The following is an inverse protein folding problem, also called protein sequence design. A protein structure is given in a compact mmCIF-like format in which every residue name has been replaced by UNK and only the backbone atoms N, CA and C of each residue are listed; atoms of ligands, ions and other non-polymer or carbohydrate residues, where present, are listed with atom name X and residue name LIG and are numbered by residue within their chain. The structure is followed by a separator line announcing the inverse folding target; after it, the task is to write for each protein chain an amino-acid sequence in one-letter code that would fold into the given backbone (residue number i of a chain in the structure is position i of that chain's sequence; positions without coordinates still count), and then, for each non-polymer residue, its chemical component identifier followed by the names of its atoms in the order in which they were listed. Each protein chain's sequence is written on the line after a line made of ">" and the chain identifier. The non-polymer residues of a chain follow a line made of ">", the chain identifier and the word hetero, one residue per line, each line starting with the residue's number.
data_IF_455443903698
#
_entry.id   IF_455443903698
#
_cell.length_a   1.000
_cell.length_b   1.000
_cell.length_c   1.000
_cell.angle_alpha   90.00
_cell.angle_beta   90.00
_cell.angle_gamma   90.00
#
_symmetry.space_group_name_H-M   'P 1'
#
loop_
_entity.id
_entity.type
_entity.pdbx_description
1 polymer ?
#
# COMPACT_ATOMS: atom_id res chain seq x y z
N UNK A 1 17.83 -10.20 -20.92
CA UNK A 1 16.59 -11.67 -21.36
C UNK A 1 16.11 -12.00 -20.08
N UNK A 2 15.06 -11.49 -19.69
CA UNK A 2 14.25 -12.15 -18.44
C UNK A 2 13.43 -12.86 -18.79
N UNK A 3 14.08 -14.15 -18.37
CA UNK A 3 12.90 -14.78 -17.72
C UNK A 3 12.73 -15.50 -16.70
N UNK A 4 11.68 -14.71 -16.32
CA UNK A 4 10.28 -15.32 -15.28
C UNK A 4 9.81 -16.58 -15.26
N UNK A 5 10.72 -17.51 -14.75
CA UNK A 5 10.07 -18.43 -13.77
C UNK A 5 8.24 -18.50 -13.90
N UNK A 6 7.54 -18.73 -14.82
CA UNK A 6 6.55 -19.13 -14.45
C UNK A 6 6.35 -20.89 -14.21
N UNK A 7 6.23 -20.81 -12.47
CA UNK A 7 5.74 -21.66 -11.66
C UNK A 7 4.38 -22.11 -11.44
N UNK A 8 4.26 -23.36 -13.27
CA UNK A 8 2.76 -23.98 -13.23
C UNK A 8 3.38 -24.62 -11.97
N UNK A 9 1.96 -23.99 -11.07
CA UNK A 9 1.78 -25.39 -10.59
C UNK A 9 1.37 -26.88 -10.86
N UNK A 10 2.18 -27.76 -10.64
CA UNK A 10 1.88 -29.26 -10.70
C UNK A 10 0.23 -29.14 -10.18
N UNK A 11 -0.81 -30.41 -11.34
CA UNK A 11 -1.81 -30.15 -10.67
C UNK A 11 -2.11 -31.62 -9.39
N UNK A 12 -1.36 -32.29 -9.00
CA UNK A 12 -1.11 -32.67 -7.88
C UNK A 12 -0.75 -31.93 -6.61
N UNK A 13 -0.33 -31.00 -6.89
CA UNK A 13 0.02 -29.71 -5.30
C UNK A 13 -1.73 -29.27 -5.46
N UNK A 14 -2.40 -28.88 -6.71
CA UNK A 14 -3.84 -28.07 -6.43
C UNK A 14 -4.62 -29.34 -5.50
N UNK A 15 -4.73 -30.18 -6.03
CA UNK A 15 -5.78 -31.72 -4.80
C UNK A 15 -4.90 -31.61 -4.04
N UNK A 16 -3.83 -31.80 -3.54
CA UNK A 16 -3.53 -31.54 -2.60
C UNK A 16 -3.66 -30.34 -1.24
N UNK A 17 -3.45 -29.53 -1.72
CA UNK A 17 -3.92 -28.13 -1.45
C UNK A 17 -5.91 -28.40 -1.17
N UNK A 18 -6.56 -28.22 -1.87
CA UNK A 18 -8.00 -28.69 -1.70
C UNK A 18 -8.21 -29.77 -0.67
N UNK A 19 -7.71 -30.60 -0.85
CA UNK A 19 -7.72 -31.79 0.19
C UNK A 19 -7.63 -30.98 1.58
N UNK A 20 -6.41 -30.24 2.25
CA UNK A 20 -6.10 -30.30 3.62
C UNK A 20 -6.79 -29.41 3.54
N UNK A 21 -7.64 -27.81 2.81
CA UNK A 21 -8.37 -27.55 2.94
C UNK A 21 -10.05 -27.88 3.61
N UNK A 22 -10.60 -28.75 2.43
CA UNK A 22 -10.99 -29.22 3.50
C UNK A 22 -11.88 -30.54 4.67
N UNK A 23 -10.10 -31.21 4.38
CA UNK A 23 -10.36 -31.65 5.72
C UNK A 23 -9.94 -31.08 7.30
N UNK A 24 -8.93 -29.45 6.81
CA UNK A 24 -9.32 -28.48 8.00
C UNK A 24 -10.87 -27.86 8.36
N UNK A 25 -11.43 -27.81 7.19
CA UNK A 25 -13.23 -27.62 7.22
C UNK A 25 -14.00 -28.27 8.29
N UNK A 26 -13.52 -29.95 7.68
CA UNK A 26 -13.87 -30.80 8.33
C UNK A 26 -14.01 -30.99 10.21
N UNK A 27 -12.44 -30.79 10.25
CA UNK A 27 -12.01 -30.61 11.60
C UNK A 27 -12.74 -29.63 12.55
N UNK A 28 -13.07 -28.53 11.63
CA UNK A 28 -13.54 -27.28 12.42
C UNK A 28 -15.20 -27.92 12.47
N UNK A 29 -15.94 -28.60 11.18
CA UNK A 29 -17.48 -29.04 12.01
C UNK A 29 -17.54 -29.59 12.67
N UNK A 30 -16.44 -30.74 13.21
CA UNK A 30 -16.40 -31.90 14.09
C UNK A 30 -16.46 -30.89 15.15
N UNK A 31 -15.63 -30.16 15.85
CA UNK A 31 -15.59 -28.98 16.77
C UNK A 31 -16.87 -28.44 17.26
N UNK A 32 -17.44 -27.28 16.14
CA UNK A 32 -18.70 -27.53 16.29
C UNK A 32 -19.90 -27.85 16.07
N UNK A 33 -19.81 -28.96 15.97
CA UNK A 33 -20.54 -30.30 16.14
C UNK A 33 -20.38 -30.56 17.75
N UNK A 34 -19.36 -30.83 18.41
CA UNK A 34 -19.01 -31.62 19.86
C UNK A 34 -19.86 -30.08 20.95
N UNK A 35 -19.41 -29.06 20.34
CA UNK A 35 -19.89 -27.93 21.25
C UNK A 35 -21.60 -27.75 21.48
N UNK A 36 -22.01 -27.79 20.27
CA UNK A 36 -23.31 -27.70 20.06
C UNK A 36 -24.05 -28.83 21.11
N UNK A 37 -23.68 -29.84 21.20
CA UNK A 37 -23.68 -31.43 22.19
C UNK A 37 -24.09 -31.24 23.56
N UNK A 38 -22.26 -30.74 23.62
CA UNK A 38 -21.98 -31.08 25.30
C UNK A 38 -22.45 -29.43 25.96
N UNK A 39 -22.93 -28.49 25.56
CA UNK A 39 -23.14 -27.64 26.38
C UNK A 39 -22.19 -26.39 25.67
N UNK A 40 -22.43 -25.13 25.65
CA UNK A 40 -22.05 -24.36 25.30
C UNK A 40 -21.46 -23.14 26.44
N UNK A 41 -20.13 -23.76 26.50
CA UNK A 41 -19.39 -23.18 27.76
C UNK A 41 -18.60 -21.71 26.87
N UNK A 42 -18.76 -20.81 27.79
CA UNK A 42 -17.79 -19.25 27.31
C UNK A 42 -16.67 -19.64 26.56
N UNK A 43 -15.90 -19.96 27.15
CA UNK A 43 -14.46 -21.24 26.94
C UNK A 43 -14.56 -21.37 25.60
N UNK A 44 -15.58 -22.63 25.82
CA UNK A 44 -15.41 -23.13 24.45
C UNK A 44 -15.58 -22.31 22.96
N UNK A 45 -16.95 -21.19 23.21
CA UNK A 45 -16.99 -20.70 22.17
C UNK A 45 -15.70 -19.88 22.21
N UNK A 46 -15.24 -19.03 23.11
CA UNK A 46 -13.85 -18.09 22.53
C UNK A 46 -13.17 -18.92 21.75
N UNK A 47 -12.70 -20.40 22.47
CA UNK A 47 -11.90 -21.25 21.31
C UNK A 47 -12.15 -21.86 20.10
N UNK A 48 -13.35 -21.80 19.83
CA UNK A 48 -14.09 -22.22 18.45
C UNK A 48 -13.99 -20.67 17.99
N UNK A 49 -14.30 -19.64 18.02
CA UNK A 49 -14.11 -18.01 17.55
C UNK A 49 -12.45 -18.29 17.16
N UNK A 50 -11.73 -18.21 17.66
CA UNK A 50 -10.02 -18.22 17.84
C UNK A 50 -9.55 -19.90 16.42
N UNK A 51 -10.35 -20.53 16.56
CA UNK A 51 -10.16 -21.66 15.41
C UNK A 51 -10.90 -21.20 13.79
N UNK A 52 -11.91 -20.80 14.46
CA UNK A 52 -12.77 -20.15 13.35
C UNK A 52 -12.02 -18.90 12.34
N UNK A 53 -11.92 -18.13 13.18
CA UNK A 53 -10.63 -16.69 12.64
C UNK A 53 -9.54 -17.67 11.84
N UNK A 54 -8.97 -18.20 12.49
CA UNK A 54 -7.67 -19.05 12.33
C UNK A 54 -8.11 -19.90 10.67
N UNK A 55 -9.31 -20.18 10.68
CA UNK A 55 -9.21 -21.61 9.58
C UNK A 55 -9.67 -20.34 8.36
N UNK A 56 -10.87 -19.00 8.56
CA UNK A 56 -11.14 -18.34 7.85
C UNK A 56 -10.17 -17.81 7.19
N UNK A 57 -8.87 -17.12 7.83
CA UNK A 57 -7.91 -16.72 6.84
C UNK A 57 -7.07 -17.35 6.61
N UNK A 58 -7.02 -19.10 6.61
CA UNK A 58 -6.38 -19.84 5.29
C UNK A 58 -7.61 -20.10 4.08
N UNK A 59 -8.54 -19.82 4.80
CA UNK A 59 -9.55 -20.12 3.28
C UNK A 59 -9.45 -18.56 2.39
N UNK A 60 -9.47 -17.38 3.18
CA UNK A 60 -8.96 -16.11 2.30
C UNK A 60 -8.11 -15.87 1.70
N UNK A 61 -6.70 -16.47 2.80
CA UNK A 61 -5.13 -16.54 1.62
C UNK A 61 -5.45 -17.54 -0.24
N UNK A 62 -6.44 -18.58 0.42
CA UNK A 62 -6.33 -19.50 -0.70
C UNK A 62 -7.76 -19.06 -1.92
N UNK A 63 -8.04 -18.24 -1.50
CA UNK A 63 -9.50 -17.71 -1.96
C UNK A 63 -10.73 -18.43 -2.10
N UNK A 64 -10.84 -19.38 -1.46
CA UNK A 64 -11.93 -20.64 -1.14
C UNK A 64 -13.04 -19.49 -0.58
N UNK A 65 -13.68 -18.74 -1.15
CA UNK A 65 -15.02 -17.85 -0.66
C UNK A 65 -16.38 -18.27 0.13
N UNK A 66 -16.47 -20.13 -0.24
CA UNK A 66 -17.50 -20.80 0.38
C UNK A 66 -17.47 -21.28 1.68
N UNK A 67 -15.91 -21.93 1.90
CA UNK A 67 -15.35 -22.10 2.82
C UNK A 67 -15.46 -21.34 4.13
N UNK A 68 -14.60 -19.81 3.67
CA UNK A 68 -14.67 -18.90 4.56
C UNK A 68 -16.15 -18.94 5.02
N UNK A 69 -16.87 -18.60 3.70
CA UNK A 69 -18.42 -18.09 4.67
C UNK A 69 -19.08 -18.64 5.36
N UNK A 70 -18.63 -20.06 5.29
CA UNK A 70 -19.33 -20.97 6.26
C UNK A 70 -18.63 -21.23 7.71
N UNK A 71 -17.65 -21.30 7.85
CA UNK A 71 -17.15 -20.98 9.24
C UNK A 71 -17.10 -19.29 9.69
N UNK A 72 -17.20 -18.46 9.00
CA UNK A 72 -17.32 -17.14 9.37
C UNK A 72 -18.83 -17.05 10.05
N UNK A 73 -19.59 -17.49 9.41
CA UNK A 73 -20.89 -17.51 9.68
C UNK A 73 -20.64 -18.09 11.08
N UNK A 74 -20.58 -19.46 11.44
CA UNK A 74 -20.54 -19.87 12.77
C UNK A 74 -19.93 -19.07 14.01
N UNK A 75 -18.46 -18.53 13.06
CA UNK A 75 -17.91 -17.85 14.00
C UNK A 75 -18.72 -16.38 14.46
N UNK A 76 -19.55 -15.69 13.83
CA UNK A 76 -20.69 -14.73 14.19
C UNK A 76 -21.81 -15.41 15.17
N UNK A 77 -22.18 -16.28 15.42
CA UNK A 77 -23.05 -16.81 16.15
C UNK A 77 -22.33 -16.89 17.40
N UNK A 78 -21.05 -17.50 17.84
CA UNK A 78 -20.63 -17.51 19.05
C UNK A 78 -19.76 -15.80 19.56
N UNK A 79 -19.80 -15.21 18.43
CA UNK A 79 -19.17 -13.93 19.08
C UNK A 79 -20.76 -13.02 19.52
N UNK A 80 -21.86 -12.99 18.70
CA UNK A 80 -23.31 -12.98 19.43
C UNK A 80 -23.73 -13.79 20.90
N UNK A 81 -23.13 -14.87 20.75
CA UNK A 81 -23.79 -15.50 22.39
C UNK A 81 -23.04 -15.02 23.07
N UNK A 82 -21.84 -14.83 22.97
CA UNK A 82 -20.29 -14.13 23.98
C UNK A 82 -20.43 -12.97 24.04
N UNK A 83 -21.36 -11.99 23.31
CA UNK A 83 -21.69 -10.57 23.51
C UNK A 83 -22.95 -10.50 24.99
N UNK A 84 -23.87 -11.91 24.48
CA UNK A 84 -25.02 -11.68 25.49
C UNK A 84 -24.82 -12.51 26.67
N UNK A 85 -23.67 -13.13 26.55
CA UNK A 85 -23.23 -13.64 28.39
C UNK A 85 -22.83 -12.82 29.47
N UNK A 86 -23.71 -12.19 30.45
CA UNK A 86 -23.11 -11.78 31.79
C UNK A 86 -22.16 -12.22 32.32
N UNK A 87 -21.17 -13.74 32.15
CA UNK A 87 -20.56 -14.13 33.12
C UNK A 87 -19.50 -13.18 32.93
N UNK A 88 -18.90 -12.63 34.12
CA UNK A 88 -17.56 -11.60 33.63
C UNK A 88 -16.28 -12.29 33.62
N UNK A 89 -15.51 -11.82 32.39
CA UNK A 89 -14.38 -12.87 31.49
C UNK A 89 -13.28 -12.51 32.91
N UNK A 90 -12.11 -13.12 32.71
CA UNK A 90 -10.88 -12.95 33.16
C UNK A 90 -10.32 -11.62 32.53
N UNK A 91 -9.78 -10.45 33.07
CA UNK A 91 -9.30 -9.85 32.35
C UNK A 91 -8.44 -9.73 30.98
N UNK A 92 -7.75 -10.91 31.08
CA UNK A 92 -6.87 -11.58 29.76
C UNK A 92 -7.88 -11.97 28.78
N UNK A 93 -8.79 -12.52 29.37
CA UNK A 93 -9.81 -13.67 28.27
C UNK A 93 -10.59 -12.43 27.67
N UNK A 94 -11.15 -11.49 28.38
CA UNK A 94 -11.34 -10.16 27.73
C UNK A 94 -11.21 -9.02 26.47
N UNK A 95 -9.36 -9.33 26.67
CA UNK A 95 -8.48 -8.97 26.27
C UNK A 95 -8.55 -9.80 24.37
N UNK A 96 -8.61 -11.01 24.78
CA UNK A 96 -8.77 -12.15 23.95
C UNK A 96 -9.73 -11.74 23.14
N UNK A 97 -11.04 -11.57 23.88
CA UNK A 97 -12.54 -11.61 23.08
C UNK A 97 -12.22 -10.79 22.09
N UNK A 98 -11.62 -9.34 22.55
CA UNK A 98 -11.53 -8.07 21.55
C UNK A 98 -10.92 -8.11 20.59
N UNK A 99 -9.81 -8.92 20.52
CA UNK A 99 -8.69 -9.05 19.72
C UNK A 99 -9.42 -10.42 18.35
N UNK A 100 -9.79 -11.46 18.98
CA UNK A 100 -10.70 -12.32 18.31
C UNK A 100 -11.63 -11.58 16.91
N UNK A 101 -12.84 -10.63 17.94
CA UNK A 101 -14.01 -9.77 17.18
C UNK A 101 -13.23 -8.90 16.39
N UNK A 102 -12.39 -7.90 16.71
CA UNK A 102 -11.59 -7.24 15.77
C UNK A 102 -11.20 -8.56 14.55
N UNK A 103 -10.13 -9.57 14.61
CA UNK A 103 -9.50 -10.07 14.01
C UNK A 103 -10.95 -10.65 12.89
N UNK A 104 -11.63 -10.99 13.24
CA UNK A 104 -13.40 -11.42 12.59
C UNK A 104 -13.82 -10.35 11.75
N UNK A 105 -13.71 -9.28 12.08
CA UNK A 105 -14.32 -8.22 11.45
C UNK A 105 -13.43 -7.80 10.25
N UNK A 106 -12.29 -8.00 10.17
CA UNK A 106 -11.38 -7.92 9.20
C UNK A 106 -11.62 -8.74 8.44
N UNK A 107 -11.48 -10.18 8.59
CA UNK A 107 -11.55 -11.19 7.48
C UNK A 107 -13.28 -10.89 7.33
N UNK A 108 -14.41 -10.45 7.44
CA UNK A 108 -15.61 -10.48 7.19
C UNK A 108 -15.58 -8.85 6.28
N UNK A 109 -15.10 -8.55 6.54
CA UNK A 109 -14.28 -7.07 4.98
C UNK A 109 -13.62 -7.41 4.18
N UNK A 110 -13.51 -8.22 3.83
CA UNK A 110 -12.11 -9.57 2.80
C UNK A 110 -13.16 -10.01 2.14
N UNK A 111 -14.48 -10.86 3.25
CA UNK A 111 -15.19 -11.98 2.54
C UNK A 111 -16.00 -11.07 1.50
N UNK A 112 -16.20 -10.11 2.06
CA UNK A 112 -17.97 -9.13 1.45
C UNK A 112 -17.29 -8.45 0.58
N UNK A 113 -15.91 -8.27 0.38
CA UNK A 113 -15.33 -7.79 -0.75
C UNK A 113 -15.87 -8.57 -2.14
N UNK A 114 -14.86 -10.08 -1.75
CA UNK A 114 -15.01 -11.23 -2.66
C UNK A 114 -16.02 -11.67 -3.14
N UNK A 115 -16.71 -11.40 -2.41
CA UNK A 115 -18.57 -11.66 -2.80
C UNK A 115 -19.00 -10.85 -3.45
N UNK A 116 -18.17 -9.60 -4.03
CA UNK A 116 -18.69 -8.60 -4.75
C UNK A 116 -19.60 -7.56 -3.82
N UNK A 117 -20.24 -7.74 -2.70
CA UNK A 117 -20.84 -7.05 -1.75
C UNK A 117 -20.11 -6.08 -1.13
N UNK A 118 -19.53 -4.84 -2.10
CA UNK A 118 -19.15 -3.93 -1.60
C UNK A 118 -19.61 -2.99 -0.43
N UNK A 119 -20.93 -2.92 -0.35
CA UNK A 119 -21.83 -2.56 0.89
C UNK A 119 -21.69 -2.92 1.97
N UNK A 120 -21.71 -4.29 1.42
CA UNK A 120 -21.37 -4.84 3.24
C UNK A 120 -20.12 -4.68 3.58
N UNK A 121 -19.18 -4.73 2.96
CA UNK A 121 -17.82 -4.88 3.09
C UNK A 121 -17.35 -2.99 3.43
N UNK A 122 -18.34 -1.91 2.85
CA UNK A 122 -18.10 -0.34 3.69
C UNK A 122 -18.64 -0.84 4.90
N UNK A 123 -20.05 -1.34 5.41
CA UNK A 123 -20.69 -1.48 6.69
C UNK A 123 -20.07 -1.71 7.96
N UNK A 124 -19.09 -3.19 7.39
CA UNK A 124 -18.47 -3.92 8.36
C UNK A 124 -16.77 -2.92 8.34
N UNK A 125 -16.83 -2.39 7.57
CA UNK A 125 -15.34 -1.51 7.67
C UNK A 125 -15.34 -0.01 8.47
N UNK A 126 -16.57 -0.10 8.34
CA UNK A 126 -17.14 1.52 9.47
C UNK A 126 -17.20 0.92 10.50
N UNK A 127 -17.57 -0.01 11.01
CA UNK A 127 -18.09 -0.40 12.43
C UNK A 127 -16.31 -1.16 12.83
N UNK A 128 -15.69 -1.86 12.12
CA UNK A 128 -14.37 -1.75 12.50
C UNK A 128 -13.68 -0.18 13.09
N UNK A 129 -13.45 0.15 12.24
CA UNK A 129 -12.97 1.58 12.03
C UNK A 129 -13.74 2.28 13.80
N UNK A 130 -14.57 2.50 13.60
CA UNK A 130 -15.44 2.46 15.15
C UNK A 130 -14.79 2.12 16.41
N UNK A 131 -14.57 0.75 16.29
CA UNK A 131 -14.24 0.41 17.33
C UNK A 131 -12.60 0.45 17.53
N UNK A 132 -11.86 0.51 16.19
CA UNK A 132 -10.43 0.89 16.34
C UNK A 132 -10.21 2.44 16.79
N UNK A 133 -11.03 3.68 16.98
CA UNK A 133 -10.72 4.83 17.08
C UNK A 133 -11.54 5.35 18.31
N UNK A 134 -12.37 4.44 18.94
CA UNK A 134 -13.41 4.71 20.03
C UNK A 134 -12.62 5.42 21.55
N UNK A 135 -11.26 4.91 21.70
CA UNK A 135 -10.83 5.39 22.84
C UNK A 135 -8.99 5.20 22.51
N UNK A 136 -8.45 5.84 22.65
CA UNK A 136 -6.79 5.95 23.23
C UNK A 136 -6.34 4.88 24.11
N UNK A 137 -7.38 4.25 24.82
CA UNK A 137 -7.07 2.99 25.88
C UNK A 137 -7.71 1.93 24.90
N UNK A 138 -8.76 1.68 24.28
CA UNK A 138 -9.22 0.56 23.62
C UNK A 138 -7.95 0.52 21.76
N UNK A 139 -7.35 1.58 21.60
CA UNK A 139 -6.66 1.43 20.79
C UNK A 139 -5.59 1.31 20.59
N UNK A 140 -4.87 1.51 22.60
CA UNK A 140 -3.60 0.57 22.77
C UNK A 140 -3.80 -1.22 23.23
N UNK A 141 -4.94 -1.41 23.18
CA UNK A 141 -5.13 -2.82 24.12
C UNK A 141 -5.11 -3.91 22.49
N UNK A 142 -5.09 -3.09 21.51
CA UNK A 142 -5.43 -3.70 20.01
C UNK A 142 -4.00 -4.27 19.78
N UNK A 143 -4.12 -5.58 19.30
CA UNK A 143 -3.31 -6.27 18.75
C UNK A 143 -2.57 -4.98 17.57
N UNK A 144 -1.16 -5.24 17.63
CA UNK A 144 -0.82 -3.87 16.44
C UNK A 144 -0.94 -5.23 14.91
N UNK A 145 -0.34 -6.12 14.93
CA UNK A 145 -0.94 -7.35 13.98
C UNK A 145 -2.19 -7.12 13.63
N UNK A 146 -3.46 -7.00 14.43
CA UNK A 146 -5.06 -6.60 13.75
C UNK A 146 -4.86 -5.66 12.94
N UNK A 147 -4.41 -4.35 13.05
CA UNK A 147 -4.26 -3.08 12.89
C UNK A 147 -3.44 -3.35 10.86
N UNK A 148 -2.81 -3.89 11.22
CA UNK A 148 -1.70 -4.69 10.03
C UNK A 148 -2.36 -5.02 9.13
N UNK A 149 -3.17 -6.08 9.54
CA UNK A 149 -4.34 -6.94 8.88
C UNK A 149 -5.32 -5.97 8.06
N UNK A 150 -5.76 -5.52 9.14
CA UNK A 150 -7.09 -4.88 8.33
C UNK A 150 -6.17 -3.79 7.26
N UNK A 151 -5.37 -2.93 7.63
CA UNK A 151 -4.73 -1.81 6.37
C UNK A 151 -4.12 -2.37 5.24
N UNK A 152 -3.77 -4.23 5.68
CA UNK A 152 -3.12 -4.74 4.11
C UNK A 152 -4.56 -5.16 3.38
N UNK A 153 -5.66 -5.55 3.84
CA UNK A 153 -7.06 -5.46 3.73
C UNK A 153 -7.56 -4.21 2.62
N UNK A 154 -7.52 -3.39 3.36
CA UNK A 154 -8.49 -2.08 3.15
C UNK A 154 -7.47 -1.60 1.66
N UNK A 155 -5.75 -1.97 2.04
CA UNK A 155 -5.39 -1.66 0.93
C UNK A 155 -5.48 -2.47 -0.49
N UNK A 156 -5.41 -3.71 -0.18
CA UNK A 156 -5.99 -4.99 -1.53
C UNK A 156 -6.99 -4.37 -2.23
N UNK A 157 -8.39 -4.08 -1.49
CA UNK A 157 -9.52 -3.43 -1.68
C UNK A 157 -9.65 -2.45 -2.51
N UNK A 158 -8.45 -1.33 -1.80
CA UNK A 158 -8.66 -0.02 -2.53
C UNK A 158 -7.91 0.16 -4.03
N UNK A 159 -6.92 -0.92 -4.20
CA UNK A 159 -6.39 -1.29 -5.39
C UNK A 159 -7.19 -2.24 -6.45
N UNK A 160 -7.75 -2.79 -5.63
CA UNK A 160 -8.77 -3.49 -6.63
C UNK A 160 -9.98 -2.36 -7.74
N UNK A 161 -9.96 -1.73 -6.77
CA UNK A 161 -11.24 -0.39 -6.97
C UNK A 161 -10.76 0.25 -7.86
N UNK A 162 -9.03 0.70 -8.23
CA UNK A 162 -8.45 1.75 -8.94
C UNK A 162 -8.16 0.87 -10.36
N UNK A 163 -7.99 -0.86 -10.53
CA UNK A 163 -8.24 -1.17 -11.38
C UNK A 163 -9.67 -2.19 -12.36
N UNK A 164 -10.75 -1.82 -10.99
CA UNK A 164 -11.71 -1.54 -11.64
C UNK A 164 -12.22 0.32 -12.65
N UNK A 165 -11.42 0.69 -12.62
CA UNK A 165 -11.24 1.96 -12.57
C UNK A 165 -12.53 2.55 -11.91
N UNK A 166 -12.69 2.38 -10.82
CA UNK A 166 -13.15 3.45 -9.61
C UNK A 166 -12.59 3.50 -9.18
N UNK A 167 -12.01 4.81 -9.54
CA UNK A 167 -11.28 5.57 -9.15
C UNK A 167 -11.44 6.21 -7.67
N UNK A 168 -12.41 6.58 -7.26
CA UNK A 168 -12.85 7.65 -6.38
C UNK A 168 -12.93 6.84 -5.31
N UNK A 169 -13.70 5.32 -4.94
CA UNK A 169 -13.91 4.62 -4.27
C UNK A 169 -12.07 4.08 -3.63
N UNK A 170 -11.44 4.14 -4.92
CA UNK A 170 -10.14 3.66 -4.59
C UNK A 170 -9.52 4.58 -3.87
N UNK A 171 -9.19 5.40 -3.92
CA UNK A 171 -8.81 7.16 -3.28
C UNK A 171 -9.21 6.84 -1.81
N UNK A 172 -10.71 6.20 -1.33
CA UNK A 172 -11.56 6.44 -0.30
C UNK A 172 -10.95 5.15 1.01
N UNK A 173 -10.71 4.07 0.15
CA UNK A 173 -10.16 3.24 0.74
C UNK A 173 -8.70 2.95 1.27
N UNK A 174 -7.93 3.37 0.39
CA UNK A 174 -6.43 4.20 0.55
C UNK A 174 -6.42 5.17 1.27
N UNK A 175 -7.03 5.98 1.46
CA UNK A 175 -6.83 6.74 2.25
C UNK A 175 -7.62 6.24 3.76
N UNK A 176 -8.46 5.16 3.81
CA UNK A 176 -8.68 4.59 5.12
C UNK A 176 -7.24 3.46 5.55
N UNK A 177 -7.08 3.05 4.66
CA UNK A 177 -5.73 2.41 4.88
C UNK A 177 -4.82 2.98 5.10
N UNK A 178 -4.54 4.09 4.38
CA UNK A 178 -3.19 4.89 5.33
C UNK A 178 -3.48 5.06 6.72
N UNK A 179 -4.80 5.96 7.08
CA UNK A 179 -4.97 6.61 8.60
C UNK A 179 -4.99 5.00 9.39
N UNK A 180 -4.68 3.44 8.86
CA UNK A 180 -5.19 2.66 10.18
C UNK A 180 -3.82 1.99 10.40
N UNK A 181 -2.91 2.47 9.32
CA UNK A 181 -1.17 2.03 9.44
C UNK A 181 -0.39 3.34 10.13
N UNK A 182 -1.23 3.85 10.95
CA UNK A 182 -0.10 5.03 11.97
C UNK A 182 0.91 4.11 12.48
N UNK A 183 2.30 4.85 12.22
CA UNK A 183 3.13 4.32 12.96
C UNK A 183 2.95 4.26 14.54
N UNK A 184 2.21 5.42 15.16
CA UNK A 184 2.11 5.61 16.68
C UNK A 184 1.40 3.94 16.97
N UNK A 185 0.51 3.36 15.94
CA UNK A 185 0.12 2.41 16.53
C UNK A 185 0.58 0.75 15.86
N UNK A 186 0.96 0.42 14.85
CA UNK A 186 1.24 0.08 14.18
C UNK A 186 2.91 -0.04 14.55
N UNK A 187 3.25 -1.12 15.17
CA UNK A 187 4.73 -0.87 15.45
C UNK A 187 5.82 -0.75 14.66
N UNK A 188 7.17 0.07 14.73
CA UNK A 188 8.11 0.55 14.03
C UNK A 188 8.62 -0.77 13.55
N UNK A 189 8.25 -1.89 13.11
CA UNK A 189 8.81 -2.84 12.21
C UNK A 189 8.65 -2.52 10.88
N UNK A 190 9.90 -2.87 9.73
CA UNK A 190 10.00 -2.27 8.71
C UNK A 190 9.30 -2.88 7.71
N UNK A 191 8.30 -3.84 8.14
CA UNK A 191 7.32 -4.44 7.37
C UNK A 191 6.09 -3.50 6.91
N UNK A 192 5.32 -2.96 8.38
CA UNK A 192 4.28 -1.52 8.60
C UNK A 192 5.20 -0.51 7.56
N UNK A 193 6.69 -0.16 8.01
CA UNK A 193 7.10 1.06 6.77
C UNK A 193 6.49 0.83 5.14
N UNK A 194 6.98 -0.84 4.85
CA UNK A 194 6.57 -0.93 3.33
C UNK A 194 5.03 -0.99 2.91
N UNK A 195 4.89 -1.51 3.94
CA UNK A 195 3.12 -1.43 4.04
C UNK A 195 2.18 0.25 3.41
N UNK A 196 2.93 1.05 4.46
CA UNK A 196 2.50 2.54 4.63
C UNK A 196 3.29 2.85 3.21
N UNK A 197 4.30 3.08 2.80
CA UNK A 197 4.94 3.46 1.73
C UNK A 197 4.24 2.86 0.18
N UNK A 198 3.56 1.82 -0.19
CA UNK A 198 2.92 1.05 -0.86
C UNK A 198 1.24 1.82 -0.81
N UNK A 199 0.76 2.15 0.14
CA UNK A 199 -0.56 2.66 0.39
C UNK A 199 -0.41 4.37 0.07
N UNK A 200 0.54 5.05 0.55
CA UNK A 200 0.72 6.26 -0.20
C UNK A 200 1.23 6.69 -1.40
N UNK A 201 2.12 5.77 -2.24
CA UNK A 201 2.29 5.86 -3.48
C UNK A 201 1.26 5.60 -4.66
N UNK A 202 0.68 4.40 -3.79
CA UNK A 202 -0.78 4.20 -4.76
C UNK A 202 -2.07 5.07 -4.85
N UNK A 203 -2.02 6.01 -3.58
CA UNK A 203 -2.95 6.89 -3.10
C UNK A 203 -2.67 8.34 -4.16
N UNK A 204 -1.61 8.53 -3.87
CA UNK A 204 -0.94 9.76 -4.71
C UNK A 204 -1.06 9.33 -6.11
N UNK A 205 -0.77 8.10 -6.44
CA UNK A 205 -0.96 7.59 -8.16
C UNK A 205 -2.35 7.57 -8.14
N UNK A 206 -3.34 7.77 -8.08
CA UNK A 206 -4.72 7.04 -7.87
C UNK A 206 -5.86 8.62 -7.78
N UNK A 207 -5.32 9.50 -7.00
CA UNK A 207 -5.39 10.68 -6.75
C UNK A 207 -5.37 11.75 -8.11
N UNK A 208 -4.21 11.42 -8.60
CA UNK A 208 -3.27 12.06 -10.12
C UNK A 208 -4.89 11.53 -10.94
N UNK A 209 -5.03 10.20 -11.11
CA UNK A 209 -5.69 9.83 -11.94
C UNK A 209 -7.07 10.88 -12.04
N UNK A 210 -7.55 10.71 -10.54
CA UNK A 210 -9.04 10.71 -10.92
C UNK A 210 -9.65 12.84 -10.68
N UNK A 211 -7.74 13.30 -10.99
CA UNK A 211 -7.92 14.98 -11.18
C UNK A 211 -9.08 16.13 -10.91
N UNK A 212 -9.58 14.96 -9.87
CA UNK A 212 -10.34 16.21 -8.76
C UNK A 212 -9.46 16.95 -7.83
N UNK A 213 -9.68 18.36 -7.62
CA UNK A 213 -9.03 19.52 -7.07
C UNK A 213 -8.61 19.13 -5.51
N UNK A 214 -9.90 18.13 -4.65
CA UNK A 214 -9.45 17.45 -3.41
C UNK A 214 -8.90 16.32 -3.24
N UNK A 215 -8.95 15.68 -4.67
CA UNK A 215 -7.44 14.55 -4.43
C UNK A 215 -6.16 14.95 -4.55
N UNK A 216 -5.95 15.99 -5.56
CA UNK A 216 -4.71 16.78 -6.06
C UNK A 216 -4.28 17.46 -5.14
N UNK A 217 -5.15 17.89 -3.91
CA UNK A 217 -4.53 18.54 -2.59
C UNK A 217 -3.72 17.45 -1.72
N UNK A 218 -4.65 16.09 -1.38
CA UNK A 218 -4.61 15.62 -0.85
C UNK A 218 -3.20 14.52 -1.49
N UNK A 219 -2.90 14.66 -2.49
CA UNK A 219 -1.96 14.13 -3.32
C UNK A 219 -0.61 14.60 -3.00
N UNK A 220 -0.66 15.79 -2.61
CA UNK A 220 0.72 17.03 -2.16
C UNK A 220 1.12 17.08 -0.77
N UNK A 221 0.30 16.78 0.14
CA UNK A 221 -0.30 15.96 1.99
C UNK A 221 0.35 14.89 1.69
N UNK A 222 0.40 14.24 1.11
CA UNK A 222 0.87 12.60 0.92
C UNK A 222 1.94 12.57 0.56
N UNK A 223 2.49 13.32 -0.25
CA UNK A 223 3.91 13.60 -0.96
C UNK A 223 4.73 14.25 -0.15
N UNK A 224 4.41 15.61 0.35
CA UNK A 224 4.90 16.00 1.57
C UNK A 224 6.06 15.29 2.76
N UNK A 225 4.88 14.41 3.16
CA UNK A 225 5.05 13.05 4.03
C UNK A 225 6.35 12.40 3.58
N UNK A 226 5.82 11.94 2.49
CA UNK A 226 6.63 10.64 2.01
C UNK A 226 8.48 11.06 1.36
N UNK A 227 8.09 12.37 1.14
CA UNK A 227 9.51 13.08 0.95
C UNK A 227 10.54 13.25 2.55
N UNK A 228 9.71 13.44 3.54
CA UNK A 228 10.52 13.33 4.70
C UNK A 228 10.88 12.10 5.07
N UNK A 229 10.05 10.83 5.08
CA UNK A 229 10.26 9.90 5.50
C UNK A 229 11.09 9.14 4.81
N UNK A 230 11.19 9.22 3.46
CA UNK A 230 11.83 8.46 2.53
C UNK A 230 12.58 9.38 1.23
N UNK A 231 13.60 10.40 1.88
CA UNK A 231 14.19 10.94 0.84
C UNK A 231 14.85 10.49 -0.65
N UNK A 232 15.57 9.22 0.19
CA UNK A 232 16.64 8.60 -0.99
C UNK A 232 16.03 7.92 -2.04
N UNK A 233 14.74 7.77 -1.58
CA UNK A 233 13.73 6.67 -2.63
C UNK A 233 13.25 7.23 -4.28
N UNK A 234 14.15 7.00 -4.86
CA UNK A 234 14.09 7.82 -7.03
C UNK A 234 12.31 7.89 -6.78
N UNK A 235 11.49 6.82 -6.89
CA UNK A 235 9.91 7.06 -6.72
C UNK A 235 9.48 8.14 -6.43
N UNK A 236 9.85 8.23 -5.55
CA UNK A 236 9.34 9.22 -4.48
C UNK A 236 9.32 10.75 -5.27
N UNK A 237 10.27 10.68 -5.55
CA UNK A 237 10.84 12.30 -6.28
C UNK A 237 10.06 12.28 -7.74
N UNK A 238 10.43 11.05 -8.65
CA UNK A 238 9.91 10.71 -9.70
C UNK A 238 7.90 11.08 -9.64
N UNK A 239 7.29 10.30 -8.33
CA UNK A 239 6.14 10.64 -8.33
C UNK A 239 5.64 12.24 -8.13
N UNK A 240 6.70 12.73 -7.19
CA UNK A 240 6.48 14.23 -6.84
C UNK A 240 6.17 15.35 -7.94
N UNK A 241 7.27 14.67 -9.03
CA UNK A 241 7.40 15.55 -10.05
C UNK A 241 6.02 15.63 -10.92
N UNK A 242 5.49 14.24 -11.13
CA UNK A 242 3.95 13.69 -11.61
C UNK A 242 3.11 14.77 -10.96
N UNK A 243 3.14 14.94 -9.29
CA UNK A 243 2.49 16.01 -8.76
C UNK A 243 2.41 17.74 -8.77
N UNK A 244 3.68 17.99 -9.13
CA UNK A 244 3.94 19.08 -10.10
C UNK A 244 3.44 19.39 -11.29
N UNK A 245 3.47 18.55 -12.70
CA UNK A 245 2.73 18.40 -13.85
C UNK A 245 1.40 18.49 -13.52
N UNK A 246 0.53 17.92 -12.80
CA UNK A 246 -1.27 17.65 -12.47
C UNK A 246 -1.74 18.74 -12.08
N UNK A 247 -0.52 19.32 -11.09
CA UNK A 247 -1.66 21.17 -10.39
C UNK A 247 -1.09 22.29 -11.27
N UNK A 248 -0.42 22.40 -12.37
CA UNK A 248 0.04 23.30 -13.05
C UNK A 248 1.36 23.51 -13.22
N UNK A 249 2.21 22.85 -14.32
CA UNK A 249 3.80 22.78 -14.68
C UNK A 249 3.91 24.09 -14.22
N UNK A 250 4.54 24.45 -13.51
CA UNK A 250 5.88 25.84 -12.76
C UNK A 250 7.05 25.35 -13.06
N UNK A 251 7.58 25.70 -14.12
CA UNK A 251 8.82 25.70 -14.44
C UNK A 251 10.11 25.88 -13.38
N UNK A 252 10.06 26.66 -12.52
CA UNK A 252 10.83 27.04 -11.15
C UNK A 252 10.31 25.96 -10.12
N UNK A 253 9.18 25.45 -9.87
CA UNK A 253 8.89 24.45 -9.05
C UNK A 253 9.52 22.74 -9.41
N UNK A 254 9.29 22.26 -10.87
CA UNK A 254 10.24 21.57 -11.63
C UNK A 254 11.28 21.41 -11.28
N UNK A 255 11.85 22.80 -11.76
CA UNK A 255 13.47 22.56 -11.58
C UNK A 255 14.15 22.49 -10.12
N UNK A 256 13.60 23.27 -9.30
CA UNK A 256 14.00 22.65 -7.75
C UNK A 256 13.35 21.82 -7.17
N UNK A 257 12.48 20.79 -7.64
CA UNK A 257 12.32 19.41 -7.73
C UNK A 257 13.36 18.39 -8.13
N UNK A 258 13.90 18.62 -9.39
CA UNK A 258 14.95 17.75 -10.09
C UNK A 258 16.26 18.30 -9.26
N UNK A 259 16.44 19.45 -9.26
CA UNK A 259 18.09 19.67 -8.22
C UNK A 259 18.00 18.79 -7.23
N UNK A 260 16.67 18.55 -6.52
CA UNK A 260 16.79 18.36 -5.05
C UNK A 260 16.75 16.77 -5.44
N UNK A 261 16.31 16.01 -6.49
CA UNK A 261 16.47 15.01 -6.65
C UNK A 261 17.98 14.30 -6.79
N UNK A 262 18.62 15.18 -7.85
CA UNK A 262 20.02 15.26 -8.34
C UNK A 262 20.76 14.95 -7.06
N UNK A 263 20.21 15.51 -5.95
CA UNK A 263 21.39 15.96 -4.90
C UNK A 263 21.34 14.93 -4.16
N UNK A 264 20.21 14.03 -3.63
CA UNK A 264 19.37 13.59 -2.56
C UNK A 264 19.52 12.03 -3.09
N UNK A 265 19.55 11.86 -4.61
CA UNK A 265 19.58 10.43 -4.92
C UNK A 265 21.16 9.91 -5.30
N UNK A 266 21.81 9.04 -4.96
CA UNK A 266 23.10 8.48 -5.74
C UNK A 266 23.14 7.97 -7.62
N UNK A 267 23.69 8.77 -7.97
CA UNK A 267 23.29 9.30 -9.88
C UNK A 267 24.01 7.61 -10.32
N UNK A 268 22.72 7.09 -10.55
CA UNK A 268 22.81 5.52 -11.63
C UNK A 268 22.29 5.98 -12.92
N UNK A 269 23.09 4.90 -13.59
CA UNK A 269 22.50 4.99 -14.77
C UNK A 269 21.18 4.57 -15.38
N UNK A 270 20.49 3.87 -13.66
CA UNK A 270 18.84 3.79 -14.02
C UNK A 270 18.08 5.16 -13.06
N UNK A 271 19.01 5.74 -12.71
CA UNK A 271 18.01 7.42 -11.84
C UNK A 271 18.30 8.47 -12.81
N UNK A 272 19.24 7.95 -13.99
CA UNK A 272 19.81 8.81 -15.03
C UNK A 272 18.88 8.61 -15.92
N UNK A 273 18.66 7.24 -16.40
CA UNK A 273 17.50 7.62 -17.61
C UNK A 273 16.21 7.32 -16.59
N UNK A 274 15.63 7.23 -16.03
CA UNK A 274 14.67 8.09 -15.44
C UNK A 274 13.98 9.62 -15.17
N UNK A 275 15.22 10.17 -15.03
CA UNK A 275 15.32 11.94 -15.20
C UNK A 275 15.13 12.29 -16.22
N UNK A 276 15.62 11.57 -17.20
CA UNK A 276 15.68 12.02 -18.78
C UNK A 276 14.21 11.70 -19.23
N UNK A 277 13.54 10.17 -18.88
CA UNK A 277 12.29 9.85 -19.30
C UNK A 277 11.38 10.95 -18.65
N UNK A 278 11.85 11.55 -17.85
CA UNK A 278 10.78 12.35 -17.43
C UNK A 278 10.58 13.67 -17.62
N UNK A 279 11.74 14.23 -18.12
CA UNK A 279 11.77 15.05 -18.65
C UNK A 279 11.60 15.50 -20.02
N UNK A 280 11.57 13.87 -21.03
CA UNK A 280 11.05 13.86 -22.42
C UNK A 280 9.65 13.85 -22.25
N UNK A 281 8.75 13.67 -21.01
CA UNK A 281 7.51 13.22 -21.57
C UNK A 281 6.85 14.76 -20.94
N UNK A 282 6.83 15.02 -19.51
CA UNK A 282 5.80 16.09 -19.22
C UNK A 282 6.65 17.45 -19.85
N UNK A 283 7.73 17.48 -20.42
CA UNK A 283 8.05 18.88 -21.50
C UNK A 283 7.59 18.66 -22.61
N UNK A 284 7.90 17.14 -23.49
CA UNK A 284 8.33 17.14 -24.90
C UNK A 284 9.51 17.59 -25.01
N UNK A 285 9.67 16.72 -26.33
CA UNK A 285 10.53 16.71 -26.96
C UNK A 285 11.16 18.32 -27.04
N UNK A 286 10.60 19.60 -27.52
CA UNK A 286 10.32 20.66 -27.86
C UNK A 286 10.94 21.75 -26.39
N UNK A 287 10.71 21.44 -25.48
CA UNK A 287 10.88 21.97 -24.19
C UNK A 287 12.56 21.72 -23.46
N UNK A 288 12.94 20.72 -24.28
CA UNK A 288 14.53 20.40 -24.49
C UNK A 288 15.49 21.65 -25.16
N UNK A 289 14.57 21.71 -26.15
CA UNK A 289 14.85 23.03 -27.04
C UNK A 289 14.64 24.65 -26.30
N UNK A 290 13.46 24.30 -25.62
CA UNK A 290 13.12 25.91 -24.78
C UNK A 290 14.66 25.93 -23.87
N UNK A 291 15.23 25.10 -23.35
CA UNK A 291 16.20 25.04 -22.27
C UNK A 291 17.63 25.32 -23.32
N UNK A 292 17.84 25.31 -24.77
CA UNK A 292 18.16 25.90 -25.51
C UNK A 292 17.85 27.41 -26.14
N UNK A 293 17.58 28.33 -25.34
CA UNK A 293 17.41 29.65 -26.21
C UNK A 293 18.62 30.23 -25.19
N UNK A 294 19.53 30.75 -25.76
CA UNK A 294 20.88 30.81 -24.97
C UNK A 294 21.10 32.03 -24.76
N UNK A 295 22.40 32.55 -24.12
CA UNK A 295 22.60 33.00 -22.57
C UNK A 295 23.25 34.45 -22.43
N UNK A 296 22.77 35.09 -21.80
CA UNK A 296 23.97 36.28 -20.91
C UNK A 296 23.62 36.06 -19.50
N UNK A 297 24.87 36.11 -18.77
CA UNK A 297 24.89 35.88 -17.27
C UNK A 297 24.58 35.28 -16.36
N UNK A 298 24.48 33.66 -16.43
CA UNK A 298 25.10 33.44 -15.20
C UNK A 298 26.41 33.06 -15.25
N UNK A 299 27.06 33.75 -14.95
CA UNK A 299 28.90 33.10 -14.61
C UNK A 299 29.11 33.66 -13.08
N UNK A 300 28.20 33.23 -11.87
CA UNK A 300 28.61 33.72 -11.11
C UNK A 300 27.85 32.85 -9.52
N UNK A 301 27.20 31.48 -10.19
CA UNK A 301 26.74 30.25 -9.07
C UNK A 301 27.35 29.00 -9.39
N UNK A 302 28.33 28.77 -10.83
CA UNK A 302 28.93 27.93 -11.73
C UNK A 302 30.33 27.67 -10.56
N UNK A 303 31.14 28.57 -10.07
CA UNK A 303 32.82 28.57 -9.34
C UNK A 303 32.17 27.80 -7.85
N UNK A 304 31.52 27.38 -7.39
CA UNK A 304 31.67 26.78 -6.10
C UNK A 304 30.84 25.06 -5.85
N UNK A 305 30.61 24.46 -6.73
CA UNK A 305 30.22 23.32 -7.02
C UNK A 305 30.57 22.00 -7.92
N UNK A 306 31.34 22.61 -8.70
CA UNK A 306 32.05 21.82 -9.78
C UNK A 306 33.61 21.83 -9.57
N UNK A 307 33.85 20.92 -8.86
CA UNK A 307 35.41 20.07 -8.71
C UNK A 307 34.99 18.81 -8.96
N UNK A 308 34.58 18.11 -9.29
CA UNK A 308 34.13 17.02 -9.62
C UNK A 308 33.56 16.05 -10.49
N UNK A 309 32.38 16.40 -11.38
CA UNK A 309 32.26 16.34 -12.18
C UNK A 309 32.33 16.25 -13.72
N UNK A 310 33.10 16.73 -14.16
CA UNK A 310 33.22 17.30 -15.41
C UNK A 310 33.53 15.56 -16.53
N UNK A 311 33.73 14.34 -15.96
CA UNK A 311 33.29 13.33 -16.85
C UNK A 311 32.34 12.71 -17.16
N UNK A 312 31.01 13.29 -16.34
CA UNK A 312 29.79 12.66 -16.90
C UNK A 312 29.41 13.72 -18.09
N UNK A 313 29.33 14.44 -18.33
CA UNK A 313 29.24 15.37 -19.52
C UNK A 313 29.37 15.23 -20.56
N UNK A 314 30.20 14.91 -20.92
CA UNK A 314 31.03 14.28 -22.31
C UNK A 314 30.61 13.05 -22.85
N UNK A 315 29.88 11.96 -21.66
CA UNK A 315 29.44 11.02 -22.26
C UNK A 315 27.89 11.07 -22.43
N UNK A 316 27.00 12.02 -22.31
CA UNK A 316 25.74 12.40 -22.54
C UNK A 316 25.79 12.82 -24.00
N UNK A 317 26.61 14.01 -24.28
CA UNK A 317 26.78 13.81 -25.61
C UNK A 317 27.15 13.10 -26.91
N UNK A 318 27.85 11.94 -26.11
CA UNK A 318 28.21 10.97 -26.84
C UNK A 318 27.00 9.55 -27.37
N UNK A 319 26.08 9.80 -26.61
CA UNK A 319 24.91 8.81 -26.75
C UNK A 319 23.65 8.88 -27.30
N UNK A 320 23.30 10.24 -27.59
CA UNK A 320 21.92 11.10 -28.14
C UNK A 320 22.68 11.40 -29.69
N UNK A 321 23.78 11.12 -30.16
CA UNK A 321 23.81 11.07 -31.52
C UNK A 321 24.24 12.25 -32.46
N UNK A 322 24.36 13.56 -31.80
CA UNK A 322 24.67 14.53 -32.73
C UNK A 322 26.68 14.26 -33.03
N UNK A 323 26.86 14.19 -33.86
CA UNK A 323 27.89 13.62 -34.90
C UNK A 323 28.48 15.18 -34.72
N UNK A 324 29.79 14.73 -34.03
CA UNK A 324 30.96 15.90 -34.75
C UNK A 324 31.15 16.83 -35.11
N UNK A 325 31.34 18.14 -35.40
CA UNK A 325 32.67 19.14 -35.81
C UNK A 325 32.29 20.46 -35.23
N UNK A 326 32.89 20.51 -34.42
CA UNK A 326 33.99 22.43 -34.61
C UNK A 326 34.59 22.67 -33.10
N UNK A 327 35.41 21.85 -33.35
CA UNK A 327 37.06 22.47 -32.94
C UNK A 327 38.07 22.02 -32.87
N UNK A 328 38.75 22.58 -34.25
CA UNK A 328 39.57 22.00 -34.46
C UNK A 328 40.45 23.99 -34.23
N UNK A 329 41.89 23.96 -33.46
CA UNK A 329 42.08 25.33 -33.04
C UNK A 329 41.73 25.38 -32.01
N UNK A 330 42.93 25.94 -31.15
CA UNK A 330 44.05 26.36 -31.41
C UNK A 330 44.97 25.45 -29.84
N UNK A 331 45.70 25.22 -30.42
CA UNK A 331 47.59 25.02 -29.68
C UNK A 331 48.10 26.51 -29.47
N UNK A 332 48.71 26.42 -27.99
CA UNK A 332 49.71 27.58 -27.67
C UNK A 332 49.29 28.85 -27.63
#
# INVERSE_FOLDING_TARGET
>A
MTTKLLRSEKPSDIENKNTYLKLRHLAYLTLDCAQRTCGRTTQGSLRLVKIAVKAGKTYLDHDEVSLAESVLSNAAKYIDDLSKNTTPLLVNEEGERVNLECEFLVQRIELSFLQRNVNAAELMCNNAMERFSRDESAASRLEPRIRESLGKVLYKIGKDMVKRANLTSGVEWLARALEIVDPKYVGSERFAAELRFGIMQNLVQTSLKTQLPSDLRKAEEVMEVMVKEWPERLNVHCLGLDVIVAQELRAEAYHAALMKMMSSIALSERSFKACVSLLTAHCGFPFLLLLDERPKNLTRVATGLLGNATCCWRRICKVVGIGSHAMYSITS
#
